data_IF_721931800985
#
_entry.id   IF_721931800985
#
_cell.length_a   1.000
_cell.length_b   1.000
_cell.length_c   1.000
_cell.angle_alpha   90.00
_cell.angle_beta   90.00
_cell.angle_gamma   90.00
#
_symmetry.space_group_name_H-M   'P 1'
#
loop_
_entity.id
_entity.type
_entity.pdbx_description
1 polymer ?
#
# COMPACT_ATOMS: atom_id res chain seq x y z
N UNK A 1 41.54 -16.20 22.36
CA UNK A 1 41.08 -17.71 22.06
C UNK A 1 39.67 -16.78 21.73
N UNK A 2 40.35 -16.76 20.14
CA UNK A 2 39.41 -16.17 18.86
C UNK A 2 38.23 -17.64 18.39
N UNK A 3 37.40 -17.60 19.51
CA UNK A 3 36.34 -18.16 18.07
C UNK A 3 35.80 -17.76 17.09
N UNK A 4 36.25 -19.20 16.57
CA UNK A 4 36.41 -18.88 14.94
C UNK A 4 35.12 -17.97 14.20
N UNK A 5 35.32 -17.29 13.72
CA UNK A 5 34.05 -16.32 12.84
C UNK A 5 32.65 -17.01 12.18
N UNK A 6 33.38 -18.24 11.73
CA UNK A 6 32.45 -19.35 11.15
C UNK A 6 31.58 -19.56 12.26
N UNK A 7 32.17 -20.50 13.73
CA UNK A 7 31.12 -20.78 14.94
C UNK A 7 30.38 -19.68 15.22
N UNK A 8 30.64 -18.29 15.35
CA UNK A 8 29.95 -17.59 15.83
C UNK A 8 28.55 -17.04 14.75
N UNK A 9 28.97 -17.27 13.30
CA UNK A 9 28.00 -17.13 12.34
C UNK A 9 26.65 -18.45 12.77
N UNK A 10 27.07 -19.50 12.51
CA UNK A 10 26.47 -20.79 12.89
C UNK A 10 25.98 -20.60 14.07
N UNK A 11 26.19 -20.18 15.34
CA UNK A 11 25.43 -19.91 16.56
C UNK A 11 24.48 -18.93 16.13
N UNK A 12 24.88 -18.07 15.53
CA UNK A 12 23.67 -16.54 15.51
C UNK A 12 22.36 -17.02 14.33
N UNK A 13 22.54 -18.30 13.38
CA UNK A 13 21.65 -18.73 12.66
C UNK A 13 21.24 -19.85 13.23
N UNK A 14 21.31 -20.26 13.79
CA UNK A 14 20.53 -21.44 14.66
C UNK A 14 20.07 -20.60 15.62
N UNK A 15 20.19 -19.41 16.51
CA UNK A 15 19.44 -18.84 17.86
C UNK A 15 17.75 -18.22 16.38
N UNK A 16 18.49 -17.84 15.45
CA UNK A 16 17.38 -16.81 14.82
C UNK A 16 16.65 -18.16 13.64
N UNK A 17 16.93 -19.23 13.55
CA UNK A 17 15.72 -20.20 13.32
C UNK A 17 14.84 -20.62 14.81
N UNK A 18 15.78 -20.81 15.68
CA UNK A 18 14.76 -21.03 16.92
C UNK A 18 13.86 -19.89 17.40
N UNK A 19 13.93 -18.51 17.24
CA UNK A 19 13.05 -17.46 17.14
C UNK A 19 12.11 -17.84 16.46
N UNK A 20 12.35 -17.94 15.11
CA UNK A 20 11.32 -18.04 13.86
C UNK A 20 10.09 -19.27 14.28
N UNK A 21 10.84 -20.26 14.59
CA UNK A 21 10.09 -21.56 15.66
C UNK A 21 9.43 -21.37 16.30
N UNK A 22 9.83 -20.53 17.63
CA UNK A 22 9.01 -19.95 18.61
C UNK A 22 7.85 -19.12 18.21
N UNK A 23 7.95 -18.11 17.23
CA UNK A 23 7.45 -17.52 16.72
C UNK A 23 5.74 -17.99 15.64
N UNK A 24 6.05 -19.07 15.00
CA UNK A 24 5.01 -19.85 14.31
C UNK A 24 4.54 -20.92 15.17
N UNK A 25 5.03 -21.10 16.31
CA UNK A 25 4.44 -22.33 17.89
C UNK A 25 3.64 -21.36 18.68
N UNK A 26 4.12 -19.99 18.31
CA UNK A 26 2.76 -18.56 18.94
C UNK A 26 1.84 -18.45 17.72
N UNK A 27 2.15 -18.40 17.00
CA UNK A 27 1.40 -18.06 15.73
C UNK A 27 0.19 -19.18 16.20
N UNK A 28 0.38 -21.21 16.08
CA UNK A 28 -0.16 -21.85 16.09
C UNK A 28 -1.26 -21.69 17.04
N UNK A 29 -0.24 -21.57 18.55
CA UNK A 29 -1.31 -21.64 19.83
C UNK A 29 -2.46 -19.97 19.73
N UNK A 30 -2.58 -19.45 18.89
CA UNK A 30 -3.31 -17.73 18.63
C UNK A 30 -3.25 -17.27 20.30
N UNK A 31 -2.18 -17.63 20.97
CA UNK A 31 -1.22 -16.48 22.10
C UNK A 31 -1.60 -14.88 21.89
N UNK A 32 -2.41 -14.27 21.96
CA UNK A 32 -2.00 -13.01 20.84
C UNK A 32 -1.14 -12.19 21.58
N UNK A 33 -1.29 -12.34 23.18
CA UNK A 33 0.27 -11.43 23.80
C UNK A 33 1.58 -11.86 23.70
N UNK A 34 1.93 -12.94 23.39
CA UNK A 34 3.01 -13.94 22.98
C UNK A 34 3.37 -13.72 21.67
N UNK A 35 2.15 -13.35 20.89
CA UNK A 35 2.57 -13.65 19.40
C UNK A 35 2.80 -11.52 19.35
N UNK A 36 2.60 -11.06 19.35
CA UNK A 36 2.84 -9.60 19.58
C UNK A 36 4.40 -9.16 20.31
N UNK A 37 4.41 -9.70 21.76
CA UNK A 37 5.69 -9.91 22.50
C UNK A 37 6.75 -10.52 21.39
N UNK A 38 7.00 -11.51 20.95
CA UNK A 38 7.65 -12.64 19.83
C UNK A 38 7.77 -11.73 18.79
N UNK A 39 7.00 -11.28 18.20
CA UNK A 39 7.02 -10.76 16.91
C UNK A 39 8.18 -9.60 16.93
N UNK A 40 7.37 -8.35 18.06
CA UNK A 40 8.15 -7.43 18.82
C UNK A 40 10.10 -7.58 19.05
N UNK A 41 10.14 -9.13 19.22
CA UNK A 41 11.65 -9.41 19.66
C UNK A 41 12.34 -9.58 18.08
N UNK A 42 11.92 -10.29 16.91
CA UNK A 42 12.52 -10.51 16.22
C UNK A 42 12.49 -9.25 15.72
N UNK A 43 11.57 -8.32 15.08
CA UNK A 43 12.04 -7.56 14.69
C UNK A 43 12.90 -6.57 15.57
N UNK A 44 13.05 -6.14 16.75
CA UNK A 44 14.13 -6.03 17.37
C UNK A 44 15.61 -6.36 17.23
N UNK A 45 15.40 -8.25 16.56
CA UNK A 45 16.72 -8.33 16.71
C UNK A 45 17.28 -8.14 15.02
N UNK A 46 16.16 -7.91 13.89
CA UNK A 46 16.47 -7.67 12.46
C UNK A 46 17.21 -6.41 12.36
N UNK A 47 16.64 -5.54 13.07
CA UNK A 47 17.13 -3.93 13.40
C UNK A 47 18.59 -4.10 14.05
N UNK A 48 19.06 -4.68 15.16
CA UNK A 48 20.10 -5.13 15.56
C UNK A 48 21.48 -4.85 14.79
N UNK A 49 22.78 -4.70 15.31
CA UNK A 49 24.14 -4.59 14.16
C UNK A 49 24.55 -6.09 13.99
N UNK A 50 24.11 -6.96 14.73
CA UNK A 50 24.42 -8.24 14.76
C UNK A 50 23.63 -9.79 13.60
N UNK A 51 22.41 -8.82 13.20
CA UNK A 51 21.94 -9.58 12.33
C UNK A 51 22.20 -10.12 11.03
N UNK A 52 22.63 -10.90 10.83
CA UNK A 52 23.19 -11.59 9.68
C UNK A 52 22.08 -12.00 8.57
N UNK A 53 21.47 -10.98 8.70
CA UNK A 53 19.94 -11.07 7.17
C UNK A 53 19.20 -12.01 7.48
N UNK A 54 19.36 -13.47 7.96
CA UNK A 54 18.54 -14.73 7.93
C UNK A 54 17.03 -14.28 8.10
N UNK A 55 16.68 -13.87 8.75
CA UNK A 55 14.97 -13.36 9.07
C UNK A 55 14.66 -11.85 8.36
N UNK A 56 13.63 -12.36 7.48
CA UNK A 56 13.28 -10.66 6.87
C UNK A 56 11.88 -10.55 7.37
N UNK A 57 11.44 -9.87 6.92
CA UNK A 57 10.19 -9.08 7.44
C UNK A 57 9.19 -9.38 6.29
N UNK A 58 9.43 -9.68 5.14
CA UNK A 58 8.57 -10.95 4.38
C UNK A 58 8.76 -11.90 5.34
N UNK A 59 9.77 -12.95 5.48
CA UNK A 59 9.16 -14.68 5.83
C UNK A 59 7.95 -14.24 7.40
N UNK A 60 8.24 -13.16 8.25
CA UNK A 60 7.48 -12.68 9.31
C UNK A 60 6.00 -12.76 8.86
N UNK A 61 5.91 -11.48 7.64
CA UNK A 61 4.37 -11.13 6.91
C UNK A 61 3.86 -12.04 6.48
N UNK A 62 4.63 -13.54 5.85
CA UNK A 62 4.35 -14.48 5.19
C UNK A 62 3.56 -15.51 6.36
N UNK A 63 4.12 -15.80 7.69
CA UNK A 63 3.83 -16.52 8.92
C UNK A 63 2.91 -15.91 8.95
N UNK A 64 2.32 -14.65 9.29
CA UNK A 64 1.07 -14.27 9.96
C UNK A 64 0.22 -14.44 8.72
N UNK A 65 0.35 -13.85 7.15
CA UNK A 65 -0.85 -14.28 6.47
C UNK A 65 -1.16 -15.99 6.42
N UNK A 66 -0.41 -17.16 6.51
CA UNK A 66 -0.65 -18.59 6.61
C UNK A 66 -1.23 -18.81 8.24
N UNK A 67 -1.33 -18.00 8.92
CA UNK A 67 -1.97 -18.17 10.16
C UNK A 67 -3.28 -18.33 10.32
N UNK A 68 -4.33 -19.09 11.25
CA UNK A 68 -5.37 -19.25 11.21
C UNK A 68 -5.71 -17.94 12.41
N UNK A 69 -4.94 -16.49 12.50
CA UNK A 69 -5.76 -15.43 13.09
C UNK A 69 -6.92 -14.97 12.41
N UNK A 70 -7.67 -14.08 13.03
CA UNK A 70 -8.74 -13.28 12.64
C UNK A 70 -8.47 -11.92 12.02
N UNK A 71 -9.16 -11.45 11.11
CA UNK A 71 -8.89 -10.04 10.81
C UNK A 71 -7.78 -8.95 11.54
N UNK A 72 -8.89 -9.11 12.61
CA UNK A 72 -8.39 -8.11 13.83
C UNK A 72 -7.23 -7.87 14.16
N UNK A 73 -6.64 -9.13 14.57
CA UNK A 73 -5.47 -9.70 15.16
C UNK A 73 -4.12 -9.36 14.43
N UNK A 74 -4.60 -9.61 12.72
CA UNK A 74 -3.64 -9.68 12.05
C UNK A 74 -3.36 -8.32 11.71
N UNK A 75 -4.03 -7.06 11.64
CA UNK A 75 -4.63 -5.54 11.75
C UNK A 75 -3.54 -5.26 12.39
N UNK A 76 -3.60 -5.65 13.18
CA UNK A 76 -3.18 -5.28 14.48
C UNK A 76 -1.10 -5.64 14.52
N UNK A 77 -1.45 -6.71 14.19
CA UNK A 77 0.09 -7.30 14.01
C UNK A 77 0.76 -6.39 12.56
N UNK A 78 0.29 -6.18 12.05
CA UNK A 78 1.16 -5.52 10.73
C UNK A 78 1.05 -4.02 10.74
N UNK A 79 -0.06 -3.51 11.87
CA UNK A 79 0.85 -2.06 12.59
C UNK A 79 1.81 -1.87 13.49
N UNK A 80 1.91 -3.16 13.97
CA UNK A 80 2.78 -3.46 15.13
C UNK A 80 4.32 -3.47 14.56
N UNK A 81 4.63 -4.29 12.82
CA UNK A 81 5.27 -4.73 12.21
C UNK A 81 5.53 -3.73 11.59
N UNK A 82 5.16 -2.00 11.17
CA UNK A 82 5.41 -1.10 10.39
C UNK A 82 6.22 -0.23 11.41
N UNK A 83 5.19 0.12 12.50
CA UNK A 83 5.98 0.83 13.55
C UNK A 83 7.19 0.41 14.30
N UNK A 84 7.34 -0.68 14.41
CA UNK A 84 8.35 -1.21 14.91
C UNK A 84 9.60 -1.28 14.01
N UNK A 85 9.38 -1.38 12.36
CA UNK A 85 10.38 -1.36 11.41
C UNK A 85 10.67 0.14 11.22
N UNK A 86 9.54 0.98 11.22
CA UNK A 86 9.87 2.48 11.09
C UNK A 86 10.85 2.92 11.63
N UNK A 87 10.47 2.77 13.20
CA UNK A 87 11.18 3.22 14.17
C UNK A 87 13.06 2.85 14.25
N UNK A 88 13.13 1.55 13.15
CA UNK A 88 14.69 1.11 13.03
C UNK A 88 14.96 1.45 11.47
N UNK A 89 14.34 1.81 11.15
CA UNK A 89 14.38 2.19 9.69
C UNK A 89 15.08 1.08 8.71
N UNK A 90 13.95 0.16 8.74
CA UNK A 90 14.29 -1.03 8.05
C UNK A 90 13.22 -1.29 7.21
N UNK A 91 13.75 -1.50 5.76
CA UNK A 91 12.70 -2.03 4.72
C UNK A 91 11.25 -2.49 4.48
N UNK A 92 10.22 -1.94 4.76
CA UNK A 92 9.03 -2.63 5.44
C UNK A 92 8.40 -3.14 3.46
N UNK A 93 8.43 -4.48 3.59
CA UNK A 93 7.33 -5.09 2.05
C UNK A 93 6.46 -4.33 1.66
N UNK A 94 6.48 -3.60 0.26
CA UNK A 94 4.68 -3.00 -0.07
C UNK A 94 3.34 -4.29 0.03
N UNK A 95 3.95 -5.24 -0.01
CA UNK A 95 2.21 -6.75 0.38
C UNK A 95 1.94 -6.39 1.59
N UNK A 96 3.15 -5.79 3.06
CA UNK A 96 2.60 -5.69 4.39
C UNK A 96 1.58 -4.03 4.13
N UNK A 97 2.13 -3.66 3.21
CA UNK A 97 1.06 -1.76 3.43
C UNK A 97 -0.52 -2.18 2.95
N UNK A 98 -0.35 -3.16 1.41
CA UNK A 98 -1.27 -3.77 0.69
C UNK A 98 -2.22 -4.32 1.58
N UNK A 99 -1.57 -5.43 2.38
CA UNK A 99 -2.75 -6.31 3.45
C UNK A 99 -3.13 -5.03 4.33
N UNK A 100 -2.31 -4.73 4.68
CA UNK A 100 -3.19 -3.56 5.73
C UNK A 100 -4.72 -2.56 5.60
N UNK A 101 -3.68 -1.75 4.42
CA UNK A 101 -4.76 -1.42 3.47
C UNK A 101 -6.31 -2.16 3.20
N UNK A 102 -6.21 -3.40 2.11
CA UNK A 102 -7.21 -4.12 2.47
C UNK A 102 -8.12 -4.49 3.39
N UNK A 103 -7.46 -4.91 4.39
CA UNK A 103 -7.84 -4.90 5.73
C UNK A 103 -8.56 -4.10 6.49
N UNK A 104 -8.16 -2.96 6.45
CA UNK A 104 -8.87 -1.50 6.76
C UNK A 104 -9.88 -1.20 6.35
N UNK A 105 -10.13 -1.52 4.90
CA UNK A 105 -11.50 -1.15 3.87
C UNK A 105 -12.41 -2.29 4.10
N UNK A 106 -11.92 -3.66 4.36
CA UNK A 106 -13.00 -4.66 4.78
C UNK A 106 -13.75 -4.57 6.07
N UNK A 107 -13.02 -3.94 6.86
CA UNK A 107 -13.30 -3.68 8.28
C UNK A 107 -13.71 -2.53 8.65
N UNK A 108 -14.41 -1.38 7.45
CA UNK A 108 -14.87 -0.27 7.28
C UNK A 108 -14.05 0.31 8.71
N UNK A 109 -12.72 0.49 8.65
CA UNK A 109 -12.06 1.31 9.55
C UNK A 109 -11.72 2.63 8.60
N UNK A 110 -11.97 3.26 7.95
CA UNK A 110 -11.85 4.68 7.01
C UNK A 110 -11.18 5.45 7.52
N UNK A 111 -11.60 5.54 8.70
CA UNK A 111 -10.90 7.06 9.39
C UNK A 111 -9.51 6.59 9.55
N UNK A 112 -9.08 5.16 10.33
CA UNK A 112 -8.04 4.87 10.57
C UNK A 112 -6.97 5.30 9.09
N UNK A 113 -7.53 4.62 8.39
CA UNK A 113 -6.72 4.41 6.79
C UNK A 113 -6.50 5.90 6.11
N UNK A 114 -7.60 6.79 6.28
CA UNK A 114 -7.23 8.46 6.05
C UNK A 114 -6.12 8.71 6.94
N UNK A 115 -6.18 8.58 8.43
CA UNK A 115 -4.90 9.26 9.31
C UNK A 115 -3.75 8.44 8.58
N UNK A 116 -3.82 7.11 8.42
CA UNK A 116 -2.34 6.98 8.03
C UNK A 116 -1.69 7.26 6.99
N UNK A 117 -2.52 7.41 5.85
CA UNK A 117 -2.40 7.85 4.42
C UNK A 117 -1.84 9.43 4.65
N UNK A 118 -2.84 10.30 5.42
CA UNK A 118 -2.25 11.86 5.70
C UNK A 118 -0.67 12.21 6.37
N UNK A 119 -1.03 11.22 7.36
CA UNK A 119 0.58 10.94 8.17
C UNK A 119 1.78 10.66 7.73
N UNK A 120 1.51 9.94 5.91
CA UNK A 120 2.67 9.10 5.81
C UNK A 120 3.07 8.39 6.34
N UNK A 121 2.50 7.52 7.42
CA UNK A 121 2.91 6.22 7.82
C UNK A 121 2.47 4.83 6.78
N UNK A 122 1.52 4.78 5.82
CA UNK A 122 1.62 4.41 4.20
C UNK A 122 2.58 4.92 2.97
N UNK A 123 3.11 5.02 2.64
CA UNK A 123 3.87 5.61 1.61
C UNK A 123 3.15 5.57 0.66
N UNK A 124 3.58 6.84 -0.50
CA UNK A 124 2.80 7.11 -1.81
C UNK A 124 3.48 5.71 -2.46
N UNK A 125 2.41 5.20 -2.90
CA UNK A 125 2.11 4.00 -3.77
C UNK A 125 1.79 3.77 -5.01
N UNK A 126 1.81 3.13 -6.26
CA UNK A 126 1.09 2.83 -7.22
C UNK A 126 0.14 1.98 -7.19
N UNK A 127 -0.05 0.54 -6.58
CA UNK A 127 -0.51 -0.35 -6.23
C UNK A 127 -1.89 -0.04 -5.16
N UNK A 128 -1.58 0.89 -4.00
CA UNK A 128 -2.53 1.22 -2.87
C UNK A 128 -2.96 2.52 -3.65
N UNK A 129 -2.50 3.35 -4.49
CA UNK A 129 -3.39 4.60 -5.22
C UNK A 129 -4.53 3.77 -5.89
N UNK A 130 -3.81 2.89 -6.51
CA UNK A 130 -5.29 1.86 -7.56
C UNK A 130 -6.09 1.31 -6.34
N UNK A 131 -6.04 0.95 -5.53
CA UNK A 131 -7.06 0.26 -4.50
C UNK A 131 -7.77 1.34 -3.84
N UNK A 132 -7.25 2.19 -3.32
CA UNK A 132 -7.87 3.54 -2.77
C UNK A 132 -8.95 3.94 -3.79
N UNK A 133 -8.60 4.36 -5.33
CA UNK A 133 -9.55 4.69 -6.36
C UNK A 133 -10.77 3.81 -6.91
N UNK A 134 -10.21 2.22 -6.83
CA UNK A 134 -11.43 1.56 -7.08
C UNK A 134 -12.77 1.49 -5.82
N UNK A 135 -12.49 2.62 -4.51
CA UNK A 135 -13.24 2.71 -3.97
C UNK A 135 -14.55 4.24 -4.39
N UNK A 136 -14.23 4.81 -5.43
CA UNK A 136 -15.17 5.53 -6.12
C UNK A 136 -16.43 5.91 -5.54
N UNK A 137 -17.03 4.31 -5.56
CA UNK A 137 -18.64 4.65 -5.43
C UNK A 137 -19.32 4.05 -3.99
N UNK A 138 -18.29 3.63 -3.41
CA UNK A 138 -18.59 3.15 -1.92
C UNK A 138 -17.72 3.87 -0.81
N UNK A 139 -16.86 4.49 -0.90
CA UNK A 139 -16.33 5.36 -0.14
C UNK A 139 -15.61 6.37 -0.71
N UNK A 140 -15.78 7.49 -0.84
CA UNK A 140 -15.63 8.72 -1.92
C UNK A 140 -14.12 9.65 -1.32
N UNK A 141 -14.07 9.55 0.39
CA UNK A 141 -13.08 10.28 0.75
C UNK A 141 -11.33 9.00 0.31
N UNK A 142 -11.54 7.63 0.31
CA UNK A 142 -10.67 7.21 0.34
C UNK A 142 -10.11 6.96 -1.19
N UNK A 143 -11.04 7.56 -2.27
CA UNK A 143 -11.15 7.66 -3.74
C UNK A 143 -10.26 9.02 -4.05
N UNK A 144 -10.47 10.31 -3.46
CA UNK A 144 -9.90 11.51 -3.50
C UNK A 144 -8.43 10.67 -2.76
N UNK A 145 -8.28 10.54 -1.51
CA UNK A 145 -6.68 9.89 -1.11
C UNK A 145 -6.04 9.16 -2.22
N UNK A 146 -6.65 8.30 -2.97
CA UNK A 146 -5.49 7.60 -4.22
C UNK A 146 -5.53 8.78 -5.41
N UNK A 147 -6.50 9.52 -5.57
CA UNK A 147 -6.43 10.75 -6.59
C UNK A 147 -4.94 11.85 -6.17
N UNK A 148 -5.23 12.31 -4.76
CA UNK A 148 -3.79 12.82 -4.46
C UNK A 148 -2.94 12.13 -4.53
N UNK A 149 -2.68 10.71 -3.85
CA UNK A 149 -1.57 9.54 -3.93
C UNK A 149 -0.92 9.78 -5.57
N UNK A 150 -1.95 9.58 -6.59
CA UNK A 150 -0.96 9.65 -7.55
C UNK A 150 -0.09 11.06 -8.07
N UNK A 151 -1.45 12.40 -8.02
CA UNK A 151 -0.49 13.18 -8.17
C UNK A 151 0.32 13.80 -7.69
N UNK A 152 0.86 13.30 -5.80
CA UNK A 152 2.26 13.75 -5.40
C UNK A 152 3.02 12.84 -5.96
N UNK A 153 2.89 11.34 -6.41
CA UNK A 153 4.25 10.66 -7.59
C UNK A 153 3.85 11.01 -9.04
N UNK A 154 3.21 12.15 -9.26
CA UNK A 154 3.55 12.64 -10.67
C UNK A 154 2.81 11.79 -11.50
N UNK A 155 2.52 10.72 -11.62
CA UNK A 155 1.80 9.71 -12.05
C UNK A 155 0.31 10.30 -12.80
N UNK A 156 0.14 11.35 -13.75
CA UNK A 156 -0.53 11.89 -14.67
C UNK A 156 -1.25 10.90 -15.62
N UNK A 157 -0.56 10.75 -16.16
CA UNK A 157 -1.08 9.67 -16.93
C UNK A 157 -2.34 9.03 -16.44
N UNK A 158 -1.85 8.20 -15.63
CA UNK A 158 -2.60 7.25 -15.18
C UNK A 158 -4.05 8.12 -14.07
N UNK A 159 -3.87 9.46 -13.70
CA UNK A 159 -4.79 9.85 -13.23
C UNK A 159 -5.96 10.19 -14.21
N UNK A 160 -5.58 11.05 -15.53
CA UNK A 160 -5.87 10.67 -16.70
C UNK A 160 -7.11 10.12 -17.01
N UNK A 161 -6.41 8.82 -17.11
CA UNK A 161 -6.82 7.27 -17.56
C UNK A 161 -8.65 7.04 -16.90
N UNK A 162 -7.95 7.56 -15.25
CA UNK A 162 -8.82 7.43 -14.24
C UNK A 162 -10.21 8.36 -14.47
N UNK A 163 -9.96 9.87 -14.83
CA UNK A 163 -10.53 10.96 -14.87
C UNK A 163 -12.01 10.40 -16.55
N UNK A 164 -11.03 9.93 -17.12
CA UNK A 164 -11.79 9.45 -18.39
C UNK A 164 -13.05 8.62 -18.20
N UNK A 165 -12.33 7.06 -17.29
CA UNK A 165 -13.43 6.12 -17.18
C UNK A 165 -14.57 6.54 -15.85
N UNK A 166 -14.07 7.64 -15.66
CA UNK A 166 -14.81 8.42 -14.23
C UNK A 166 -16.00 9.22 -15.10
N UNK A 167 -16.53 9.34 -16.36
CA UNK A 167 -17.06 10.30 -17.00
C UNK A 167 -16.93 12.04 -16.71
N UNK A 168 -15.24 12.09 -16.32
CA UNK A 168 -14.80 13.78 -16.13
C UNK A 168 -13.77 14.14 -17.24
N UNK A 169 -14.45 13.98 -18.12
CA UNK A 169 -13.68 14.25 -19.38
C UNK A 169 -12.84 15.84 -19.45
N UNK A 170 -13.50 16.91 -18.59
CA UNK A 170 -13.28 17.89 -18.48
C UNK A 170 -11.93 18.49 -17.28
N UNK A 171 -12.11 17.34 -16.38
CA UNK A 171 -10.56 16.92 -15.55
C UNK A 171 -9.37 16.05 -16.32
N UNK A 172 -9.81 15.80 -17.10
CA UNK A 172 -9.35 14.50 -17.85
C UNK A 172 -8.06 15.78 -18.59
N UNK A 173 -8.79 16.52 -19.21
CA UNK A 173 -8.17 17.12 -20.68
C UNK A 173 -7.44 18.50 -19.99
N UNK A 174 -7.82 19.02 -19.07
CA UNK A 174 -7.52 19.80 -18.21
C UNK A 174 -5.97 19.57 -17.73
N UNK A 175 -5.72 18.34 -17.05
CA UNK A 175 -4.43 17.43 -16.34
C UNK A 175 -3.57 17.57 -18.14
N UNK A 176 -4.03 17.03 -18.96
CA UNK A 176 -3.80 16.10 -19.66
C UNK A 176 -3.01 17.63 -21.14
N UNK A 177 -3.81 18.53 -21.11
CA UNK A 177 -3.17 19.91 -21.18
C UNK A 177 -1.61 20.40 -20.34
N UNK A 178 -2.36 20.97 -19.38
CA UNK A 178 -1.45 20.97 -18.22
C UNK A 178 0.26 20.47 -17.87
N UNK A 179 0.01 19.09 -18.05
CA UNK A 179 1.42 18.27 -18.10
C UNK A 179 2.09 17.83 -19.58
N UNK A 180 1.86 18.04 -20.60
CA UNK A 180 1.72 17.71 -21.99
C UNK A 180 1.49 16.21 -22.50
N UNK A 181 -0.08 15.42 -21.95
CA UNK A 181 0.17 14.65 -21.74
C UNK A 181 -0.98 14.07 -22.75
N UNK A 182 -0.32 13.60 -24.41
CA UNK A 182 -1.10 13.13 -25.01
C UNK A 182 -2.35 12.03 -24.64
N UNK A 183 -3.55 12.60 -25.10
CA UNK A 183 -5.04 11.68 -25.38
C UNK A 183 -4.92 11.50 -26.71
N UNK A 184 -5.30 10.25 -27.45
CA UNK A 184 -5.70 9.82 -28.41
C UNK A 184 -7.51 10.22 -28.38
N UNK A 185 -7.20 11.07 -29.50
CA UNK A 185 -8.45 11.92 -30.04
C UNK A 185 -9.71 11.00 -30.43
N UNK A 186 -9.75 9.93 -30.99
CA UNK A 186 -10.35 8.44 -30.75
C UNK A 186 -11.18 8.08 -29.61
N UNK A 187 -10.46 7.88 -28.36
CA UNK A 187 -10.84 7.81 -27.00
C UNK A 187 -11.41 9.16 -26.86
N UNK A 188 -11.53 10.10 -26.73
CA UNK A 188 -11.91 11.13 -26.41
C UNK A 188 -13.41 11.50 -27.41
N UNK A 189 -13.19 11.04 -28.03
CA UNK A 189 -14.66 10.91 -29.25
C UNK A 189 -15.70 9.91 -28.60
N UNK A 190 -14.95 8.95 -28.33
CA UNK A 190 -15.58 7.69 -27.84
C UNK A 190 -16.39 8.24 -26.34
N UNK A 191 -15.65 8.76 -25.50
CA UNK A 191 -16.25 9.53 -24.32
C UNK A 191 -17.23 10.46 -24.55
N UNK A 192 -16.91 11.64 -25.33
CA UNK A 192 -17.61 12.27 -25.64
C UNK A 192 -19.39 11.93 -26.23
N UNK A 193 -19.37 11.21 -27.51
CA UNK A 193 -20.42 10.03 -27.65
C UNK A 193 -21.26 9.56 -27.08
N UNK A 194 -20.79 9.20 -25.42
CA UNK A 194 -21.77 8.66 -24.82
C UNK A 194 -22.04 9.40 -23.56
N UNK A 195 -21.80 10.78 -24.12
CA UNK A 195 -21.78 12.13 -22.85
C UNK A 195 -23.08 12.57 -23.18
N UNK A 196 -24.37 11.95 -22.27
CA UNK A 196 -25.47 12.30 -22.11
C UNK A 196 -26.08 14.29 -21.62
N UNK A 197 -24.96 14.98 -22.32
CA UNK A 197 -24.73 16.61 -21.87
C UNK A 197 -24.49 16.99 -23.25
N UNK A 198 -25.26 17.85 -24.00
CA UNK A 198 -24.86 18.41 -25.34
C UNK A 198 -24.06 19.65 -24.86
N UNK A 199 -24.56 20.82 -24.47
CA UNK A 199 -23.70 21.91 -23.88
C UNK A 199 -22.23 21.45 -23.47
N UNK A 200 -22.27 20.35 -22.80
CA UNK A 200 -21.16 20.07 -22.39
C UNK A 200 -20.33 19.76 -23.47
N UNK A 201 -20.68 18.68 -24.06
CA UNK A 201 -20.13 18.77 -25.65
C UNK A 201 -19.95 19.45 -26.52
N UNK A 202 -20.82 21.35 -26.54
CA UNK A 202 -20.63 21.77 -27.51
C UNK A 202 -19.26 22.64 -26.65
N UNK A 203 -19.40 22.61 -25.72
CA UNK A 203 -18.33 23.61 -24.83
C UNK A 203 -16.58 22.52 -24.96
N UNK A 204 -16.52 21.50 -25.02
CA UNK A 204 -15.55 20.81 -24.86
C UNK A 204 -14.97 20.99 -26.28
N UNK A 205 -15.70 20.89 -27.76
CA UNK A 205 -15.25 21.10 -29.13
C UNK A 205 -14.91 22.62 -29.40
N UNK A 206 -15.30 23.39 -28.74
CA UNK A 206 -14.94 25.16 -28.12
C UNK A 206 -13.47 24.80 -27.64
N UNK A 207 -13.21 24.83 -26.53
CA UNK A 207 -12.49 24.61 -25.90
C UNK A 207 -10.87 23.72 -26.40
N UNK A 208 -11.35 22.64 -27.33
CA UNK A 208 -10.48 21.58 -27.53
C UNK A 208 -10.62 21.14 -28.98
N UNK A 209 -10.49 22.64 -29.61
CA UNK A 209 -10.65 22.32 -31.55
C UNK A 209 -10.29 21.28 -32.41
N UNK A 210 -9.60 20.38 -31.23
CA UNK A 210 -8.84 19.06 -31.93
C UNK A 210 -10.13 17.91 -32.17
N UNK A 211 -11.18 18.24 -31.36
CA UNK A 211 -11.83 17.04 -31.04
C UNK A 211 -13.23 17.44 -32.04
N UNK A 212 -13.13 18.45 -32.73
CA UNK A 212 -14.07 19.08 -33.78
C UNK A 212 -14.16 18.08 -35.13
#
# INVERSE_FOLDING_TARGET
MEESVIEKELKIKNNEQAVMSCFQNSLNSLNCKQIKFDLQKIIEAIGSRHCNQAITMTEIFDCIKQSKLNDEINEELYMKMITCATQRVLQIPEDLYIALVNGLIQQRKEFVLTQLLQYKVIPDNNSIAIILVQQYSSIPCLYYCGLDMLKRMKNYSKLVDLYLMNNNISMALQIANQYSIEIPSTKIQEYIKNYNNDLLVYQLKLLFPELA
#
